data_IF_753144103815
#
_entry.id   IF_753144103815
#
_cell.length_a   1.000
_cell.length_b   1.000
_cell.length_c   1.000
_cell.angle_alpha   90.00
_cell.angle_beta   90.00
_cell.angle_gamma   90.00
#
_symmetry.space_group_name_H-M   'P 1'
#
loop_
_entity.id
_entity.type
_entity.pdbx_description
1 polymer ?
#
# COMPACT_ATOMS: atom_id res chain seq x y z
N UNK A 1 5.49 -14.43 -14.38
CA UNK A 1 6.67 -14.41 -13.41
C UNK A 1 6.11 -14.00 -12.14
N UNK A 2 5.62 -15.26 -11.15
CA UNK A 2 4.54 -14.88 -10.12
C UNK A 2 5.91 -13.85 -9.16
N UNK A 3 5.39 -12.75 -8.92
CA UNK A 3 6.35 -11.83 -7.78
C UNK A 3 6.33 -12.88 -6.57
N UNK A 4 7.15 -13.15 -5.80
CA UNK A 4 8.01 -13.62 -4.82
C UNK A 4 6.84 -13.01 -3.81
N UNK A 5 6.11 -13.20 -2.94
CA UNK A 5 5.09 -12.28 -2.05
C UNK A 5 6.34 -12.35 -0.74
N UNK A 6 6.59 -11.05 -0.39
CA UNK A 6 7.40 -10.42 0.53
C UNK A 6 6.56 -11.02 1.82
N UNK A 7 7.51 -11.15 2.95
CA UNK A 7 6.88 -11.84 4.14
C UNK A 7 5.43 -10.77 4.87
N UNK A 8 6.41 -9.63 4.56
CA UNK A 8 5.68 -8.40 4.62
C UNK A 8 3.92 -8.12 3.76
N UNK A 9 3.64 -9.02 2.52
CA UNK A 9 2.97 -8.97 1.47
C UNK A 9 1.47 -10.31 2.22
N UNK A 10 1.95 -11.46 3.21
CA UNK A 10 1.32 -12.33 3.83
C UNK A 10 -0.09 -11.23 4.13
N UNK A 11 -1.27 -10.96 3.61
CA UNK A 11 -2.46 -10.86 4.32
C UNK A 11 -2.83 -9.52 3.68
N UNK A 12 -2.18 -8.59 2.97
CA UNK A 12 -2.61 -7.54 2.33
C UNK A 12 -2.64 -7.70 0.71
N UNK A 13 -3.24 -8.40 0.73
CA UNK A 13 -4.08 -8.54 -1.41
C UNK A 13 -4.52 -7.61 -1.81
N UNK A 14 -4.12 -6.18 -2.01
CA UNK A 14 -5.47 -4.78 -1.90
C UNK A 14 -4.14 -4.65 -3.34
N UNK A 15 -5.26 -5.17 -4.37
CA UNK A 15 -4.52 -4.51 -5.63
C UNK A 15 -5.15 -3.20 -5.78
N UNK A 16 -4.49 -2.02 -7.21
CA UNK A 16 -5.26 -0.98 -7.91
C UNK A 16 -6.46 -1.12 -8.71
N UNK A 17 -7.23 -0.36 -8.01
CA UNK A 17 -8.69 -0.08 -8.69
C UNK A 17 -8.07 1.27 -9.52
N UNK A 18 -7.81 1.06 -11.06
CA UNK A 18 -7.60 1.91 -11.55
C UNK A 18 -8.58 2.98 -12.50
N UNK A 19 -8.57 4.22 -12.98
CA UNK A 19 -9.23 5.38 -13.65
C UNK A 19 -8.24 5.82 -14.57
N UNK A 20 -8.79 5.31 -15.82
CA UNK A 20 -8.24 6.45 -16.83
C UNK A 20 -8.58 7.94 -17.08
N UNK A 21 -6.89 8.69 -17.22
CA UNK A 21 -7.54 9.95 -17.18
C UNK A 21 -6.30 10.54 -18.25
N UNK A 22 -6.80 11.67 -18.94
CA UNK A 22 -6.06 12.75 -19.34
C UNK A 22 -5.19 13.53 -18.74
N UNK A 23 -3.67 13.94 -18.72
CA UNK A 23 -3.10 14.10 -17.84
C UNK A 23 -2.79 15.92 -18.27
N UNK A 24 -4.15 16.85 -17.69
CA UNK A 24 -3.64 18.56 -18.03
C UNK A 24 -2.91 19.49 -17.13
N UNK A 25 -2.54 18.78 -15.87
CA UNK A 25 -1.21 19.17 -14.99
C UNK A 25 0.02 18.12 -15.14
N UNK A 26 1.55 18.60 -14.78
CA UNK A 26 2.26 17.23 -15.34
C UNK A 26 2.29 16.46 -13.62
N UNK A 27 2.34 15.21 -14.01
CA UNK A 27 1.83 14.83 -12.68
C UNK A 27 3.46 13.35 -13.01
N UNK A 28 3.82 12.95 -11.87
CA UNK A 28 5.20 11.50 -11.98
C UNK A 28 4.48 10.65 -11.78
N UNK A 29 4.93 9.59 -12.38
CA UNK A 29 4.77 8.71 -12.98
C UNK A 29 5.46 7.48 -11.40
N UNK A 30 4.62 6.41 -11.09
CA UNK A 30 5.12 5.93 -9.87
C UNK A 30 6.27 4.96 -9.71
N UNK A 31 5.76 4.31 -11.20
CA UNK A 31 6.76 3.01 -11.26
C UNK A 31 7.94 3.43 -12.03
N UNK A 32 8.07 4.16 -12.87
CA UNK A 32 9.06 5.07 -13.55
C UNK A 32 10.12 6.35 -13.42
N UNK A 33 9.00 7.20 -12.14
CA UNK A 33 10.13 8.86 -11.98
C UNK A 33 9.94 9.63 -13.14
N UNK A 34 9.51 8.83 -14.45
CA UNK A 34 9.20 10.27 -15.59
C UNK A 34 8.01 10.80 -15.15
N UNK A 35 8.03 12.38 -15.86
CA UNK A 35 6.60 13.15 -16.28
C UNK A 35 5.26 12.83 -16.77
N UNK A 36 4.43 12.04 -16.58
CA UNK A 36 3.87 12.20 -18.12
C UNK A 36 3.63 13.13 -18.69
N UNK A 37 3.52 13.55 -19.64
CA UNK A 37 3.44 14.45 -20.96
C UNK A 37 1.79 14.99 -21.04
N UNK A 38 1.57 16.25 -20.99
CA UNK A 38 0.74 16.80 -21.21
C UNK A 38 -0.37 16.51 -22.10
N UNK A 39 -1.52 16.28 -22.28
CA UNK A 39 -2.43 15.38 -22.53
C UNK A 39 -2.67 14.01 -23.45
N UNK A 40 -1.41 13.75 -22.57
CA UNK A 40 -1.24 11.67 -22.72
C UNK A 40 -2.06 11.01 -21.45
N UNK A 41 -2.66 9.97 -21.68
CA UNK A 41 -2.97 9.34 -21.08
C UNK A 41 -2.59 9.00 -19.84
N UNK A 42 -2.93 8.88 -18.62
CA UNK A 42 -2.66 8.27 -17.58
C UNK A 42 -3.24 7.71 -16.20
N UNK A 43 -3.45 6.56 -15.49
CA UNK A 43 -3.84 5.64 -15.09
C UNK A 43 -3.54 6.44 -13.44
N UNK A 44 -4.90 6.45 -13.11
CA UNK A 44 -4.57 7.11 -11.25
C UNK A 44 -5.54 5.84 -10.66
N UNK A 45 -4.98 5.50 -9.43
CA UNK A 45 -5.64 4.62 -8.61
C UNK A 45 -6.53 5.40 -7.91
N UNK A 46 -7.66 4.84 -7.68
CA UNK A 46 -8.99 5.27 -6.86
C UNK A 46 -8.33 5.15 -5.22
N UNK A 47 -8.14 4.37 -4.96
CA UNK A 47 -7.41 4.44 -3.40
C UNK A 47 -6.43 5.48 -2.74
N UNK A 48 -5.52 4.92 -3.31
CA UNK A 48 -3.90 5.17 -2.89
C UNK A 48 -3.55 6.41 -4.14
N UNK A 49 -4.81 7.20 -4.71
CA UNK A 49 -3.93 8.34 -6.06
C UNK A 49 -3.08 7.98 -6.34
N UNK A 50 -2.44 6.78 -6.78
CA UNK A 50 -1.32 6.56 -7.04
C UNK A 50 -1.24 6.72 -8.75
N UNK A 51 -0.48 7.62 -9.30
CA UNK A 51 -0.05 7.21 -11.19
C UNK A 51 0.48 6.92 -11.49
N UNK A 52 -0.06 6.51 -12.85
CA UNK A 52 1.67 5.60 -13.83
C UNK A 52 1.19 5.65 -15.21
N UNK A 53 1.99 5.77 -16.13
CA UNK A 53 1.16 5.50 -17.41
C UNK A 53 0.89 3.91 -17.84
N UNK A 54 -0.18 3.98 -18.30
CA UNK A 54 -0.46 2.82 -19.21
C UNK A 54 -0.15 1.28 -18.91
N UNK A 55 1.66 1.43 -19.83
CA UNK A 55 2.35 1.06 -19.73
C UNK A 55 3.29 0.38 -18.24
N UNK A 56 3.09 1.14 -17.37
CA UNK A 56 3.65 1.40 -15.76
C UNK A 56 2.53 0.38 -14.93
N UNK A 57 1.64 -0.01 -15.21
CA UNK A 57 0.52 -0.75 -14.79
C UNK A 57 0.89 -1.54 -13.98
N UNK A 58 1.47 -2.31 -14.28
CA UNK A 58 1.98 -3.40 -13.31
C UNK A 58 2.90 -3.35 -12.80
N UNK A 59 3.63 -2.14 -12.44
CA UNK A 59 5.10 -2.06 -11.75
C UNK A 59 4.30 -1.14 -10.86
N UNK A 60 3.96 -1.26 -10.49
CA UNK A 60 3.16 -0.51 -9.18
C UNK A 60 3.46 -1.19 -8.28
N UNK A 61 3.92 -0.83 -6.84
CA UNK A 61 4.11 -1.28 -5.66
C UNK A 61 2.76 -1.97 -5.50
N UNK A 62 2.77 -3.14 -4.98
CA UNK A 62 1.55 -4.10 -3.96
C UNK A 62 2.28 -3.91 -2.87
N UNK A 63 1.54 -3.94 -1.88
CA UNK A 63 0.00 -4.15 -2.09
C UNK A 63 -0.75 -2.20 -2.29
N UNK A 64 -1.95 -1.84 -2.59
CA UNK A 64 -2.25 -0.95 -2.82
C UNK A 64 -3.36 -0.17 -1.49
N UNK A 65 -2.51 0.84 -0.99
CA UNK A 65 -2.55 1.09 0.16
C UNK A 65 -4.11 2.62 0.37
N UNK A 66 -4.80 2.47 0.64
CA UNK A 66 -5.68 3.79 0.76
C UNK A 66 -5.46 4.79 1.15
N UNK A 67 -4.92 5.91 0.67
CA UNK A 67 -4.91 7.41 1.16
C UNK A 67 -5.55 7.77 2.36
N UNK A 68 -4.92 7.95 3.64
CA UNK A 68 -5.84 8.60 4.84
C UNK A 68 -6.70 9.76 3.85
N UNK A 69 -7.90 9.68 4.91
CA UNK A 69 -9.01 10.75 4.61
C UNK A 69 -8.55 12.51 4.51
N UNK A 70 -7.53 12.54 5.56
CA UNK A 70 -6.96 13.91 5.29
C UNK A 70 -6.49 14.27 4.58
N UNK A 71 -7.21 15.77 4.50
CA UNK A 71 -7.26 16.66 3.42
C UNK A 71 -5.64 17.21 2.86
N UNK A 72 -5.88 16.74 1.98
CA UNK A 72 -4.24 17.31 0.94
C UNK A 72 -3.65 18.68 1.16
N UNK A 73 -2.66 18.76 2.30
CA UNK A 73 -2.20 20.01 2.11
C UNK A 73 -2.06 20.88 3.51
N UNK A 74 -2.78 19.97 4.41
CA UNK A 74 -2.23 20.25 6.14
C UNK A 74 -0.84 19.90 6.40
N UNK A 75 0.24 21.14 6.55
CA UNK A 75 1.42 20.91 7.32
C UNK A 75 1.35 20.45 8.82
N UNK A 76 0.30 19.74 9.57
CA UNK A 76 0.34 19.76 10.77
C UNK A 76 0.58 17.75 10.99
N UNK A 77 0.89 17.57 9.57
CA UNK A 77 0.90 15.76 9.70
C UNK A 77 2.61 15.56 10.54
N UNK A 78 3.28 16.41 11.63
CA UNK A 78 4.53 15.78 11.52
C UNK A 78 4.39 15.35 12.92
N UNK A 79 3.09 14.97 13.86
CA UNK A 79 2.69 14.82 15.29
C UNK A 79 1.43 14.76 15.29
N UNK A 80 1.34 12.88 15.07
CA UNK A 80 0.10 12.55 15.42
C UNK A 80 0.18 11.11 15.82
N UNK A 81 -1.29 11.15 16.07
CA UNK A 81 -0.95 9.22 16.46
C UNK A 81 -1.34 8.31 15.45
N UNK A 82 -0.81 7.13 14.98
CA UNK A 82 -0.93 6.11 14.25
C UNK A 82 -2.12 5.76 13.38
N UNK A 83 -3.18 6.25 14.01
CA UNK A 83 -4.49 6.00 12.90
C UNK A 83 -4.78 7.52 12.27
N UNK A 84 -4.57 8.45 12.35
CA UNK A 84 -3.76 9.48 11.66
C UNK A 84 -3.24 9.26 10.41
N UNK A 85 -2.17 8.08 10.31
CA UNK A 85 -1.40 7.76 8.79
C UNK A 85 -2.18 6.63 8.08
N UNK A 86 -2.73 5.71 9.24
CA UNK A 86 -3.35 4.24 8.66
C UNK A 86 -4.50 4.69 7.45
N UNK A 87 -4.74 3.78 6.75
CA UNK A 87 -6.26 3.71 6.05
C UNK A 87 -7.39 3.45 6.90
N UNK A 88 -8.88 3.69 6.82
CA UNK A 88 -9.39 3.39 7.27
C UNK A 88 -9.91 2.16 7.34
N UNK A 89 -9.62 1.59 6.67
CA UNK A 89 -9.64 -0.20 6.50
C UNK A 89 -9.21 -0.99 6.79
N UNK A 90 -9.43 -2.14 7.13
CA UNK A 90 -8.41 -3.05 7.94
C UNK A 90 -7.25 -3.85 6.86
N UNK A 91 -6.53 -4.02 6.70
CA UNK A 91 -5.71 -3.47 7.62
C UNK A 91 -4.83 -2.19 7.90
N UNK A 92 -5.18 -1.36 8.89
CA UNK A 92 -4.67 -0.18 9.32
C UNK A 92 -3.69 0.21 9.29
N UNK A 93 -2.71 -0.18 8.42
CA UNK A 93 -1.09 0.20 8.50
C UNK A 93 -1.05 1.25 8.01
N UNK A 94 -0.51 2.60 8.10
CA UNK A 94 0.49 3.65 7.53
C UNK A 94 1.43 3.21 6.16
N UNK A 95 1.01 3.91 4.99
CA UNK A 95 1.80 3.48 3.63
C UNK A 95 3.00 3.27 4.03
N UNK A 96 3.87 4.56 4.89
CA UNK A 96 5.04 4.78 4.63
C UNK A 96 5.83 3.30 5.37
N UNK A 97 5.19 2.92 6.95
CA UNK A 97 5.66 1.65 7.14
C UNK A 97 5.59 0.44 6.63
N UNK A 98 4.61 0.17 5.50
CA UNK A 98 4.59 -1.20 4.19
C UNK A 98 5.63 -0.72 3.24
N UNK A 99 5.80 0.13 2.87
CA UNK A 99 6.49 0.32 1.57
C UNK A 99 8.03 0.68 2.10
N UNK A 100 8.43 0.73 3.10
CA UNK A 100 9.54 1.13 4.12
C UNK A 100 10.14 -0.90 4.44
N UNK A 101 8.99 -1.18 5.09
CA UNK A 101 9.51 -2.50 5.38
C UNK A 101 9.81 -3.81 4.26
N UNK A 102 8.60 -3.22 2.95
CA UNK A 102 8.86 -4.47 2.04
C UNK A 102 9.86 -3.89 1.10
N UNK A 103 10.64 -2.20 0.86
CA UNK A 103 12.03 -2.12 0.35
C UNK A 103 13.16 -2.90 1.03
N UNK A 104 13.03 -2.80 1.99
CA UNK A 104 14.25 -3.30 3.14
C UNK A 104 13.97 -4.92 3.44
N UNK A 105 12.97 -5.68 3.06
CA UNK A 105 13.18 -6.93 2.84
C UNK A 105 13.23 -7.30 0.99
N UNK A 106 13.02 -6.43 0.30
CA UNK A 106 14.13 -6.35 -1.04
C UNK A 106 15.22 -6.45 -1.13
N UNK A 107 15.71 -5.54 -0.69
CA UNK A 107 17.19 -5.10 -0.87
C UNK A 107 18.09 -5.43 0.38
N UNK A 108 17.37 -4.98 1.82
CA UNK A 108 18.24 -5.04 2.26
C UNK A 108 18.24 -6.82 3.76
N UNK A 109 18.21 -7.64 3.01
CA UNK A 109 18.40 -8.96 3.85
C UNK A 109 19.36 -9.36 3.63
N UNK A 110 20.56 -9.08 2.47
CA UNK A 110 21.69 -9.03 2.40
C UNK A 110 22.84 -8.11 3.66
N UNK A 111 22.65 -6.98 3.70
CA UNK A 111 23.29 -5.69 4.76
C UNK A 111 23.84 -6.23 6.18
N UNK A 112 24.80 -6.20 6.40
CA UNK A 112 24.57 -6.43 8.23
C UNK A 112 24.69 -5.10 8.73
N UNK A 113 24.09 -5.95 9.82
CA UNK A 113 23.40 -4.52 10.89
C UNK A 113 22.81 -3.85 10.56
N UNK A 114 21.28 -4.24 9.68
CA UNK A 114 20.04 -3.61 9.13
C UNK A 114 19.68 -3.13 10.38
N UNK A 115 18.94 -1.57 10.66
CA UNK A 115 18.55 -0.89 11.49
C UNK A 115 19.36 -0.75 12.75
N UNK A 116 20.67 -1.53 12.55
CA UNK A 116 21.23 -0.62 13.86
C UNK A 116 22.26 0.06 13.06
N UNK A 117 22.53 0.07 12.00
CA UNK A 117 23.77 1.08 11.14
C UNK A 117 22.96 2.18 10.37
N UNK A 118 23.55 3.70 11.39
CA UNK A 118 22.85 4.53 10.53
C UNK A 118 22.64 5.13 9.33
N UNK A 119 21.81 5.97 8.38
CA UNK A 119 22.43 6.19 6.99
C UNK A 119 22.43 7.83 7.12
N UNK A 120 21.96 8.86 6.29
CA UNK A 120 22.11 9.79 5.80
C UNK A 120 21.17 10.40 6.95
N UNK A 121 21.30 11.32 7.75
CA UNK A 121 20.25 11.73 8.60
C UNK A 121 19.09 13.29 7.32
N UNK A 122 19.94 13.63 6.71
CA UNK A 122 18.97 14.57 5.52
C UNK A 122 18.16 13.93 5.22
N UNK A 123 18.60 12.66 4.37
CA UNK A 123 17.73 12.31 3.40
C UNK A 123 16.40 11.18 3.84
N UNK A 124 17.25 10.95 5.28
CA UNK A 124 15.45 10.32 5.93
C UNK A 124 15.26 11.44 6.48
N UNK A 125 15.14 12.54 6.78
CA UNK A 125 13.99 13.59 7.31
C UNK A 125 13.19 13.70 5.63
N UNK A 126 14.37 14.19 4.23
CA UNK A 126 13.62 14.06 2.98
C UNK A 126 12.68 13.41 2.63
N UNK A 127 12.88 12.19 2.67
CA UNK A 127 11.83 10.79 2.64
C UNK A 127 10.76 10.97 3.45
N UNK A 128 10.98 11.21 4.83
CA UNK A 128 9.75 11.05 5.86
C UNK A 128 8.83 12.38 5.30
N UNK A 129 9.46 13.20 4.91
CA UNK A 129 8.81 14.82 4.46
C UNK A 129 8.01 14.40 3.45
N UNK A 130 8.37 13.51 2.26
CA UNK A 130 7.63 13.19 1.43
C UNK A 130 6.57 12.11 1.37
N UNK A 131 6.53 11.27 2.30
CA UNK A 131 5.70 10.51 2.85
C UNK A 131 4.45 11.44 3.60
N UNK A 132 4.95 12.03 4.22
CA UNK A 132 4.20 12.75 5.19
C UNK A 132 3.16 13.96 4.09
N UNK A 133 3.75 14.22 2.95
CA UNK A 133 3.41 15.08 2.30
C UNK A 133 2.42 14.28 1.29
N UNK A 134 1.86 13.03 1.48
CA UNK A 134 1.07 12.14 0.69
C UNK A 134 1.88 12.01 -0.88
N UNK A 135 2.96 11.90 -0.73
CA UNK A 135 3.53 11.61 -2.03
C UNK A 135 4.14 10.21 -2.37
N UNK A 136 4.41 9.63 -3.06
CA UNK A 136 4.86 8.60 -3.50
C UNK A 136 6.09 8.65 -3.90
N UNK A 137 7.13 8.25 -2.98
CA UNK A 137 8.65 8.47 -2.92
C UNK A 137 9.24 6.90 -4.16
N UNK A 138 9.99 7.41 -5.15
CA UNK A 138 10.90 6.12 -5.11
C UNK A 138 12.35 5.59 -4.55
N UNK A 139 11.55 4.60 -3.66
CA UNK A 139 12.49 3.93 -3.05
C UNK A 139 14.08 3.39 -3.48
N UNK A 140 14.05 3.41 -4.54
CA UNK A 140 15.23 2.21 -4.94
C UNK A 140 16.00 3.59 -5.58
N UNK A 141 15.51 4.67 -5.61
CA UNK A 141 16.13 5.63 -5.99
C UNK A 141 17.36 6.13 -4.98
N UNK A 142 16.68 5.58 -3.72
CA UNK A 142 17.79 5.70 -2.59
C UNK A 142 19.05 4.19 -2.46
N UNK A 143 20.23 4.83 -2.81
CA UNK A 143 21.27 3.60 -2.66
C UNK A 143 21.51 2.96 -1.47
N UNK A 144 21.50 3.98 -0.51
CA UNK A 144 21.40 3.65 1.10
C UNK A 144 20.59 2.89 1.54
N UNK A 145 20.15 1.21 1.99
CA UNK A 145 19.39 0.94 2.95
C UNK A 145 19.01 1.67 4.29
N UNK A 146 19.85 1.78 4.75
CA UNK A 146 19.89 2.39 6.24
C UNK A 146 19.64 3.47 6.04
N UNK A 147 19.21 4.25 5.30
CA UNK A 147 18.28 5.66 4.95
C UNK A 147 16.89 5.28 4.94
N UNK A 148 16.50 4.36 4.63
CA UNK A 148 15.19 3.60 4.57
C UNK A 148 14.70 3.07 5.73
N UNK A 149 15.72 2.30 6.66
CA UNK A 149 15.39 2.51 7.49
C UNK A 149 14.93 3.09 9.35
N UNK A 150 15.81 4.01 8.79
CA UNK A 150 16.12 5.14 9.39
C UNK A 150 14.99 6.25 9.51
N UNK A 151 14.06 6.35 7.95
CA UNK A 151 12.95 7.04 8.08
C UNK A 151 11.86 6.26 8.75
N UNK A 152 11.98 4.65 8.43
CA UNK A 152 10.80 4.40 9.45
C UNK A 152 11.24 4.24 11.01
N UNK A 153 12.11 4.03 11.36
CA UNK A 153 12.08 4.48 12.93
C UNK A 153 12.03 5.54 13.36
N UNK A 154 12.32 6.55 12.47
CA UNK A 154 12.17 8.24 12.72
C UNK A 154 10.74 8.51 12.34
N UNK A 155 9.97 7.88 11.55
CA UNK A 155 8.56 7.94 11.57
C UNK A 155 7.90 7.57 12.94
N UNK A 156 8.02 6.28 13.66
CA UNK A 156 7.55 5.18 14.52
C UNK A 156 7.61 6.25 15.85
N UNK A 157 9.70 6.75 16.05
CA UNK A 157 9.28 7.58 17.28
C UNK A 157 8.89 8.82 17.13
N UNK A 158 8.77 9.70 15.99
CA UNK A 158 7.76 10.82 16.25
C UNK A 158 6.52 10.92 16.17
N UNK A 159 5.76 9.58 16.66
CA UNK A 159 4.01 9.50 16.65
C UNK A 159 3.87 10.40 18.21
N UNK A 160 2.50 11.20 18.64
CA UNK A 160 2.39 11.99 19.44
C UNK A 160 2.43 10.59 20.71
N UNK A 161 2.36 9.38 20.57
CA UNK A 161 2.42 8.53 21.57
C UNK A 161 2.52 6.87 20.75
N UNK A 162 3.75 6.21 21.78
CA UNK A 162 4.29 5.05 21.35
C UNK A 162 3.20 3.98 20.55
N UNK A 163 3.26 2.62 19.97
CA UNK A 163 2.61 2.02 19.58
C UNK A 163 1.68 0.83 20.41
N UNK A 164 2.51 1.05 21.75
CA UNK A 164 2.19 0.18 22.91
C UNK A 164 1.45 1.14 23.92
N UNK A 165 0.84 2.27 23.19
CA UNK A 165 -0.01 3.24 24.29
C UNK A 165 0.57 3.47 25.44
N UNK A 166 0.83 4.81 26.21
CA UNK A 166 1.00 4.79 27.38
C UNK A 166 0.45 4.31 28.74
N UNK A 167 -1.50 4.22 27.87
CA UNK A 167 -2.18 3.58 28.47
C UNK A 167 -1.79 2.44 28.92
N UNK A 168 -1.57 1.62 28.09
CA UNK A 168 -0.84 -0.10 28.09
C UNK A 168 0.42 -0.62 28.46
N UNK A 169 1.15 0.80 28.84
CA UNK A 169 2.66 0.21 28.95
C UNK A 169 3.05 -0.06 29.77
N UNK A 170 2.27 0.07 31.01
CA UNK A 170 2.86 -0.63 32.77
C UNK A 170 2.45 -1.79 32.67
N UNK A 171 1.65 -2.72 32.09
CA UNK A 171 0.78 -3.52 31.82
C UNK A 171 1.69 -4.59 30.92
N UNK A 172 1.98 -3.75 29.92
CA UNK A 172 3.28 -4.73 29.10
C UNK A 172 4.71 -4.81 29.75
N UNK A 173 5.21 -4.15 30.47
CA UNK A 173 6.01 -4.50 31.05
C UNK A 173 5.90 -5.66 32.73
N UNK A 174 5.23 -5.36 33.31
CA UNK A 174 4.13 -6.66 34.20
C UNK A 174 4.53 -8.08 33.25
N UNK A 175 3.39 -7.81 32.03
CA UNK A 175 3.63 -9.18 31.51
C UNK A 175 4.87 -9.74 30.91
N UNK A 176 5.50 -8.76 30.59
CA UNK A 176 7.12 -9.08 30.43
C UNK A 176 8.04 -9.55 31.57
N UNK A 177 7.68 -9.10 32.85
CA UNK A 177 8.38 -9.79 34.26
C UNK A 177 7.68 -10.92 34.24
N UNK A 178 6.84 -11.54 34.34
CA UNK A 178 6.59 -12.60 34.44
C UNK A 178 7.67 -14.18 33.79
N UNK A 179 7.90 -15.03 35.34
CA UNK A 179 9.00 -15.95 34.69
C UNK A 179 8.73 -16.82 33.81
N UNK A 180 7.30 -17.36 33.92
CA UNK A 180 6.78 -18.07 33.39
C UNK A 180 6.81 -18.14 31.78
N UNK A 181 7.38 -18.60 30.90
CA UNK A 181 7.22 -18.21 29.48
C UNK A 181 6.28 -18.28 28.69
N UNK A 182 5.28 -19.15 28.90
CA UNK A 182 3.91 -19.31 28.35
C UNK A 182 3.13 -18.35 28.76
N UNK A 183 2.75 -18.04 30.38
CA UNK A 183 2.01 -17.06 30.82
C UNK A 183 2.78 -15.99 30.24
N UNK A 184 3.79 -15.30 30.21
CA UNK A 184 4.26 -14.02 29.58
C UNK A 184 3.36 -13.88 28.38
N UNK A 185 3.81 -15.04 27.43
CA UNK A 185 3.01 -15.21 25.87
C UNK A 185 1.75 -15.14 26.07
N UNK A 186 1.05 -15.47 26.59
CA UNK A 186 -0.35 -15.26 27.18
C UNK A 186 -1.00 -14.15 26.77
N UNK A 187 -0.44 -13.62 27.91
CA UNK A 187 -0.85 -12.14 29.13
C UNK A 187 -0.43 -11.01 27.96
N UNK A 188 0.85 -11.29 26.91
CA UNK A 188 1.37 -10.03 25.80
C UNK A 188 0.04 -10.32 24.19
N UNK A 189 -0.22 -11.62 24.52
CA UNK A 189 -0.98 -11.58 23.52
C UNK A 189 -2.22 -10.87 23.45
N UNK A 190 -3.06 -11.09 24.77
CA UNK A 190 -4.19 -10.14 25.36
C UNK A 190 -4.55 -8.48 25.63
N UNK A 191 -2.84 -8.52 25.64
CA UNK A 191 -2.79 -7.19 25.71
C UNK A 191 -2.40 -6.40 24.16
N UNK A 192 -2.31 -7.21 23.59
CA UNK A 192 -1.87 -6.84 22.08
C UNK A 192 -3.48 -6.95 21.19
N UNK A 193 -3.99 -7.53 21.24
CA UNK A 193 -5.55 -7.66 20.85
C UNK A 193 -6.10 -6.59 21.65
N UNK A 194 -6.20 -5.90 22.81
CA UNK A 194 -6.61 -4.63 23.40
C UNK A 194 -5.80 -3.49 23.45
N UNK A 195 -5.44 -3.47 21.97
CA UNK A 195 -4.44 -2.43 21.49
C UNK A 195 -5.64 -1.90 20.40
N UNK A 196 -5.65 -0.37 20.25
CA UNK A 196 -6.44 0.26 19.18
C UNK A 196 -5.81 -0.10 17.86
N UNK A 197 -7.00 -0.67 16.91
CA UNK A 197 -6.87 -0.87 15.84
C UNK A 197 -5.49 -1.15 14.60
N UNK A 198 -5.56 0.26 14.65
CA UNK A 198 -4.22 1.06 13.93
C UNK A 198 -2.74 0.25 14.12
N UNK A 199 -2.76 0.73 15.96
CA UNK A 199 -1.37 0.48 16.48
C UNK A 199 -1.36 -1.16 17.07
N UNK A 200 -2.69 -2.10 16.58
CA UNK A 200 -2.43 -3.53 16.49
C UNK A 200 -2.35 -4.11 15.10
N UNK A 201 -2.75 -3.66 14.56
CA UNK A 201 -2.12 -4.05 13.26
C UNK A 201 -0.90 -3.56 12.27
N UNK A 202 -0.49 -2.04 12.40
CA UNK A 202 0.76 -2.24 12.49
C UNK A 202 1.90 -2.61 13.64
N UNK A 203 1.56 -2.65 14.95
CA UNK A 203 2.66 -3.35 15.42
C UNK A 203 2.59 -5.49 15.02
N UNK A 204 1.75 -5.35 14.63
CA UNK A 204 1.72 -6.88 14.17
C UNK A 204 2.42 -7.07 12.49
N UNK A 205 2.23 -6.23 11.80
CA UNK A 205 3.26 -6.15 10.38
C UNK A 205 4.16 -6.08 10.92
N UNK A 206 4.57 -4.66 11.72
CA UNK A 206 6.51 -4.49 12.38
C UNK A 206 7.07 -5.80 12.42
N UNK A 207 6.50 -6.54 13.35
CA UNK A 207 6.91 -7.80 14.68
C UNK A 207 7.17 -8.86 13.67
N UNK A 208 6.08 -9.08 12.55
CA UNK A 208 6.44 -10.36 11.48
C UNK A 208 7.69 -9.94 10.29
N UNK A 209 8.06 -8.73 9.94
CA UNK A 209 8.98 -8.02 9.33
C UNK A 209 10.37 -8.10 10.32
N UNK A 210 10.16 -8.09 11.34
CA UNK A 210 11.63 -8.15 12.36
C UNK A 210 11.67 -9.49 12.68
N UNK A 211 10.93 -10.34 12.60
CA UNK A 211 10.97 -11.75 12.82
C UNK A 211 12.00 -12.24 11.61
N UNK A 212 11.33 -11.87 10.20
CA UNK A 212 12.35 -12.41 9.20
C UNK A 212 13.78 -12.05 9.04
N UNK A 213 14.09 -10.47 9.51
CA UNK A 213 15.34 -9.86 9.97
C UNK A 213 16.01 -10.66 11.00
N UNK A 214 15.63 -10.97 11.84
CA UNK A 214 16.01 -11.77 13.03
C UNK A 214 16.61 -13.27 12.57
N UNK A 215 15.48 -14.02 11.95
CA UNK A 215 15.88 -15.20 11.44
C UNK A 215 17.19 -15.01 9.83
N UNK A 216 16.98 -14.17 9.25
CA UNK A 216 18.25 -14.19 8.39
C UNK A 216 19.23 -13.93 8.73
N UNK A 217 20.27 -14.74 8.26
CA UNK A 217 21.95 -14.82 9.02
C UNK A 217 23.11 -13.89 8.34
N UNK A 218 22.83 -13.55 7.61
CA UNK A 218 23.38 -12.45 6.21
C UNK A 218 23.23 -11.39 7.09
N UNK A 219 22.15 -10.79 7.79
CA UNK A 219 21.79 -9.61 8.33
C UNK A 219 22.56 -9.29 9.70
N UNK A 220 23.63 -10.34 10.49
CA UNK A 220 23.80 -10.46 11.82
C UNK A 220 22.87 -9.57 12.69
N UNK A 221 21.62 -9.48 12.98
CA UNK A 221 20.78 -9.04 13.63
C UNK A 221 19.84 -9.80 14.62
N UNK A 222 19.98 -10.27 15.36
CA UNK A 222 19.12 -11.04 16.14
C UNK A 222 17.82 -10.98 17.08
N UNK A 223 17.76 -11.58 17.34
CA UNK A 223 15.92 -10.88 18.24
C UNK A 223 16.33 -9.97 19.27
N UNK A 224 17.35 -10.24 20.14
CA UNK A 224 17.71 -9.14 21.14
C UNK A 224 18.57 -7.91 20.43
N UNK A 225 19.14 -8.40 19.80
CA UNK A 225 19.93 -6.95 18.63
C UNK A 225 18.71 -5.82 18.30
N UNK A 226 17.47 -6.66 17.80
CA UNK A 226 16.44 -5.85 17.07
C UNK A 226 15.96 -5.45 18.12
N UNK A 227 15.52 -6.08 19.21
CA UNK A 227 14.91 -5.13 20.43
C UNK A 227 15.15 -4.43 21.09
N UNK A 228 16.44 -4.02 21.59
CA UNK A 228 17.20 -2.88 21.76
C UNK A 228 17.22 -2.16 20.44
N UNK A 229 17.58 -2.12 19.56
CA UNK A 229 16.94 -0.72 18.28
C UNK A 229 15.47 -0.69 18.75
N UNK A 230 14.66 -1.07 18.51
CA UNK A 230 13.06 -0.92 18.55
C UNK A 230 12.21 -1.07 19.91
N UNK A 231 12.90 -1.29 20.72
CA UNK A 231 12.29 -0.91 22.33
C UNK A 231 11.80 0.29 22.92
N UNK A 232 12.97 1.19 22.26
CA UNK A 232 12.49 3.06 22.24
C UNK A 232 12.12 3.23 21.51
N UNK A 233 11.31 2.91 20.48
CA UNK A 233 11.03 2.87 18.86
C UNK A 233 9.61 2.63 18.88
N UNK A 234 9.25 1.67 19.79
CA UNK A 234 8.03 0.91 19.31
C UNK A 234 7.30 0.49 20.49
N UNK A 235 8.30 0.30 21.89
CA UNK A 235 7.52 0.51 23.12
C UNK A 235 7.32 1.90 23.70
N UNK A 236 8.24 2.40 23.48
CA UNK A 236 8.94 3.73 24.12
C UNK A 236 8.78 4.29 25.25
N UNK A 237 8.31 5.39 26.07
CA UNK A 237 8.59 5.54 27.20
C UNK A 237 7.16 5.51 28.06
N UNK A 238 7.02 5.66 29.40
CA UNK A 238 5.86 5.46 29.59
C UNK A 238 5.07 6.99 29.64
N UNK A 239 5.22 7.87 29.57
CA UNK A 239 5.05 9.09 29.30
C UNK A 239 5.61 9.94 27.85
N UNK A 240 5.08 11.16 27.42
CA UNK A 240 5.65 12.25 26.28
C UNK A 240 7.17 12.17 27.36
N UNK A 241 7.38 12.97 28.20
CA UNK A 241 8.58 14.00 28.53
C UNK A 241 8.89 12.71 29.94
N UNK A 242 9.73 12.25 29.66
CA UNK A 242 10.02 11.24 30.56
C UNK A 242 11.52 11.63 31.26
N UNK A 243 11.70 11.74 32.64
CA UNK A 243 12.88 12.66 33.57
C UNK A 243 14.11 11.75 32.83
N UNK A 244 15.50 11.91 32.99
CA UNK A 244 16.40 11.21 32.27
C UNK A 244 16.70 10.40 33.08
N UNK A 245 16.63 9.87 34.84
CA UNK A 245 16.84 8.88 35.59
C UNK A 245 15.45 7.78 35.20
N UNK A 246 14.18 8.08 35.16
CA UNK A 246 13.28 7.12 34.04
C UNK A 246 13.77 6.62 33.18
N UNK A 247 14.34 7.81 31.98
CA UNK A 247 14.47 7.33 30.70
C UNK A 247 15.77 6.20 30.91
N UNK A 248 16.55 6.24 32.03
CA UNK A 248 17.47 4.90 31.63
C UNK A 248 17.19 3.27 32.87
N UNK A 249 16.16 3.91 33.45
CA UNK A 249 15.27 2.40 34.30
C UNK A 249 14.33 1.82 33.06
N UNK A 250 13.57 2.81 32.53
CA UNK A 250 12.61 1.91 31.67
C UNK A 250 13.23 1.93 30.08
N UNK A 251 14.56 2.33 29.77
CA UNK A 251 15.47 1.65 28.58
C UNK A 251 15.41 0.71 28.55
N UNK A 252 15.84 -0.53 29.56
CA UNK A 252 15.95 -1.89 30.11
C UNK A 252 14.51 -2.53 30.06
N UNK A 253 13.37 -2.25 30.04
CA UNK A 253 12.05 -2.89 30.75
C UNK A 253 11.75 -2.52 29.31
N UNK A 254 11.77 -1.49 28.08
CA UNK A 254 11.49 -1.39 27.12
C UNK A 254 12.09 -2.77 25.95
N UNK A 255 13.42 -3.09 25.94
CA UNK A 255 14.00 -3.69 25.12
C UNK A 255 13.48 -5.39 25.59
N UNK A 256 13.33 -5.37 26.84
CA UNK A 256 12.59 -6.64 27.74
C UNK A 256 11.60 -6.91 26.94
N UNK A 257 10.75 -6.16 26.75
CA UNK A 257 8.96 -6.36 26.64
C UNK A 257 9.33 -6.62 24.84
N UNK A 258 10.17 -5.79 24.08
CA UNK A 258 10.42 -6.31 22.78
C UNK A 258 10.81 -7.33 22.55
N UNK A 259 11.59 -7.92 22.78
CA UNK A 259 12.45 -9.31 22.77
C UNK A 259 11.37 -9.89 23.04
N UNK A 260 10.24 -9.89 24.40
CA UNK A 260 9.31 -10.91 24.33
C UNK A 260 8.02 -11.03 23.48
N UNK A 261 8.24 -9.96 22.63
CA UNK A 261 7.12 -9.59 21.62
C UNK A 261 7.82 -10.24 20.16
N UNK A 262 9.33 -9.99 20.06
CA UNK A 262 9.33 -10.76 18.73
C UNK A 262 9.48 -12.30 18.97
N UNK A 263 9.47 -12.74 20.40
CA UNK A 263 9.50 -14.19 20.44
C UNK A 263 8.01 -15.34 20.49
N UNK A 264 6.83 -14.21 19.90
CA UNK A 264 5.58 -14.83 20.02
C UNK A 264 5.58 -15.36 18.20
N UNK A 265 4.20 -16.60 18.42
CA UNK A 265 4.42 -17.33 17.14
C UNK A 265 3.94 -16.65 16.03
N UNK A 266 4.89 -16.56 14.63
CA UNK A 266 4.47 -15.73 12.99
C UNK A 266 3.34 -15.87 13.15
N UNK A 267 2.49 -16.79 13.37
CA UNK A 267 0.89 -17.42 13.49
C UNK A 267 0.09 -16.45 13.90
N UNK A 268 0.56 -16.33 15.17
CA UNK A 268 -0.66 -15.55 15.88
C UNK A 268 -0.48 -14.26 15.31
N UNK A 269 0.88 -13.42 14.65
CA UNK A 269 0.43 -11.76 14.17
C UNK A 269 -0.15 -12.17 12.49
N UNK A 270 -0.01 -13.20 12.32
CA UNK A 270 -0.33 -13.42 10.44
C UNK A 270 -2.25 -13.56 11.03
N UNK A 271 -2.24 -14.13 11.42
CA UNK A 271 -4.24 -14.46 12.14
C UNK A 271 -4.55 -12.95 12.49
N UNK A 272 -3.67 -12.09 13.23
CA UNK A 272 -4.23 -10.76 13.49
C UNK A 272 -4.62 -10.24 12.19
N UNK A 273 -3.46 -9.75 11.11
CA UNK A 273 -3.41 -9.10 9.91
C UNK A 273 -4.57 -10.20 9.04
N UNK A 274 -5.30 -11.32 8.95
CA UNK A 274 -6.11 -11.34 7.88
C UNK A 274 -7.25 -10.99 8.23
N UNK A 275 -7.79 -10.51 6.95
CA UNK A 275 -9.21 -10.07 6.58
C UNK A 275 -9.68 -11.26 6.33
N UNK A 276 -10.83 -11.92 7.03
CA UNK A 276 -11.65 -12.64 6.72
C UNK A 276 -12.26 -12.10 5.23
N UNK A 277 -12.51 -12.66 4.12
CA UNK A 277 -13.26 -12.28 3.01
C UNK A 277 -14.56 -12.72 3.19
N UNK A 278 -15.54 -12.79 4.52
CA UNK A 278 -16.43 -13.29 4.78
C UNK A 278 -17.08 -11.76 5.04
N UNK A 279 -16.83 -10.81 4.74
CA UNK A 279 -17.40 -9.69 4.74
C UNK A 279 -17.83 -9.10 2.93
N UNK A 280 -17.60 -10.04 2.28
CA UNK A 280 -17.72 -9.35 0.67
C UNK A 280 -19.35 -10.24 0.52
N UNK A 281 -19.88 -10.86 1.21
CA UNK A 281 -21.07 -11.61 1.25
C UNK A 281 -21.96 -11.08 2.10
N UNK A 282 -22.54 -10.15 2.21
CA UNK A 282 -23.72 -9.82 3.14
C UNK A 282 -24.56 -10.86 3.28
N UNK A 283 -24.78 -11.97 4.17
CA UNK A 283 -25.15 -12.87 5.03
C UNK A 283 -27.14 -12.61 3.81
N UNK A 284 -27.34 -13.90 3.11
CA UNK A 284 -28.46 -13.59 2.48
C UNK A 284 -28.82 -13.78 0.81
N UNK A 285 -27.71 -14.78 -0.14
CA UNK A 285 -28.10 -15.13 -1.17
C UNK A 285 -29.91 -15.54 -0.94
N UNK A 286 -30.69 -15.04 -1.27
CA UNK A 286 -32.15 -15.29 -1.87
C UNK A 286 -32.11 -16.82 -2.33
N UNK A 287 -32.66 -17.53 -0.60
CA UNK A 287 -32.92 -18.77 -1.17
C UNK A 287 -34.20 -18.96 -2.29
N UNK A 288 -33.16 -19.82 -3.45
CA UNK A 288 -33.90 -19.91 -4.80
C UNK A 288 -35.10 -20.87 -4.39
N UNK A 289 -36.11 -20.34 -4.43
CA UNK A 289 -37.31 -21.37 -4.32
C UNK A 289 -37.10 -22.36 -4.97
N UNK A 290 -37.37 -24.17 -4.32
CA UNK A 290 -37.14 -25.02 -5.17
C UNK A 290 -38.46 -24.91 -6.48
N UNK A 291 -37.55 -25.28 -7.62
CA UNK A 291 -38.07 -25.10 -8.46
C UNK A 291 -39.41 -26.57 -8.75
N UNK A 292 -40.63 -25.90 -8.81
CA UNK A 292 -41.80 -26.42 -9.77
C UNK A 292 -41.62 -25.53 -10.78
N UNK A 293 -41.92 -27.01 -11.53
CA UNK A 293 -41.92 -26.80 -13.12
C UNK A 293 -42.58 -26.01 -13.58
N UNK A 294 -42.11 -24.94 -14.12
CA UNK A 294 -42.94 -23.83 -14.63
C UNK A 294 -43.77 -24.84 -15.78
N UNK A 295 -45.34 -24.00 -16.66
CA UNK A 295 -46.00 -24.85 -17.31
C UNK A 295 -45.21 -24.37 -18.95
N UNK A 296 -45.26 -25.21 -19.84
CA UNK A 296 -44.59 -25.13 -20.89
C UNK A 296 -45.14 -23.95 -21.77
N UNK A 297 -44.01 -22.93 -22.63
CA UNK A 297 -44.72 -21.91 -23.01
C UNK A 297 -45.70 -22.25 -23.95
N UNK A 298 -46.62 -21.78 -24.50
CA UNK A 298 -47.63 -22.22 -25.60
C UNK A 298 -46.86 -21.37 -26.76
N UNK A 299 -46.01 -21.12 -26.93
CA UNK A 299 -45.87 -20.69 -28.19
C UNK A 299 -44.31 -21.51 -28.22
N UNK A 300 -44.03 -22.77 -29.33
CA UNK A 300 -43.25 -23.01 -30.09
C UNK A 300 -41.93 -22.54 -30.14
N UNK A 301 -40.76 -23.51 -30.86
CA UNK A 301 -39.33 -23.01 -31.21
C UNK A 301 -39.61 -21.99 -32.77
N UNK A 302 -39.01 -20.93 -32.72
CA UNK A 302 -39.22 -20.05 -34.38
C UNK A 302 -37.90 -20.66 -34.88
N UNK A 303 -37.82 -21.79 -35.90
CA UNK A 303 -36.56 -22.24 -36.35
C UNK A 303 -36.57 -21.17 -38.06
N UNK A 304 -34.92 -20.58 -37.65
CA UNK A 304 -34.59 -19.98 -38.58
C UNK A 304 -34.06 -20.85 -39.80
N UNK A 305 -34.26 -20.97 -41.01
CA UNK A 305 -33.15 -21.51 -41.75
C UNK A 305 -32.14 -20.93 -42.66
N UNK A 306 -30.91 -21.83 -42.29
CA UNK A 306 -29.65 -21.37 -42.90
C UNK A 306 -29.87 -21.80 -44.44
N UNK A 307 -28.99 -20.84 -45.52
CA UNK A 307 -28.73 -21.30 -46.71
C UNK A 307 -28.35 -20.30 -47.72
N UNK A 308 -26.67 -20.07 -47.85
CA UNK A 308 -26.34 -19.68 -48.85
C UNK A 308 -26.78 -20.04 -50.16
N UNK A 309 -25.98 -19.37 -50.92
CA UNK A 309 -26.44 -19.62 -52.71
C UNK A 309 -27.41 -18.80 -54.06
N UNK A 310 -26.96 -17.92 -54.99
CA UNK A 310 -27.60 -17.82 -56.15
C UNK A 310 -28.34 -16.12 -56.07
N UNK A 311 -27.46 -15.62 -57.06
CA UNK A 311 -27.75 -14.49 -58.09
C UNK A 311 -28.80 -13.96 -58.52
N UNK A 312 -29.19 -13.27 -59.11
CA UNK A 312 -29.99 -12.81 -59.92
C UNK A 312 -31.54 -12.17 -59.63
N UNK A 313 -32.30 -11.45 -59.63
CA UNK A 313 -33.46 -10.96 -60.38
C UNK A 313 -33.34 -9.17 -60.13
N UNK A 314 -33.29 -8.39 -61.41
CA UNK A 314 -33.35 -6.74 -61.12
C UNK A 314 -35.03 -6.65 -61.29
N UNK A 315 -35.60 -5.19 -60.39
CA UNK A 315 -36.43 -4.56 -60.90
C UNK A 315 -36.56 -3.35 -59.51
N UNK A 316 -37.00 -2.40 -60.36
CA UNK A 316 -36.73 -1.29 -59.51
C UNK A 316 -38.18 -0.71 -59.10
N UNK A 317 -38.04 0.15 -58.16
CA UNK A 317 -38.84 1.56 -57.73
C UNK A 317 -38.17 2.18 -56.47
N UNK A 318 -38.01 3.42 -56.49
CA UNK A 318 -38.57 4.77 -56.77
C UNK A 318 -39.49 5.27 -55.39
N UNK A 319 -38.46 5.51 -54.58
CA UNK A 319 -38.41 6.51 -53.44
C UNK A 319 -37.27 7.01 -52.97
N UNK A 320 -36.18 7.34 -53.22
CA UNK A 320 -35.09 7.74 -52.66
C UNK A 320 -34.29 8.95 -52.94
N UNK A 321 -34.08 10.15 -52.09
CA UNK A 321 -33.17 11.22 -52.64
C UNK A 321 -31.68 10.58 -52.63
N UNK A 322 -30.66 10.53 -53.90
CA UNK A 322 -29.46 10.55 -53.85
C UNK A 322 -29.00 11.72 -53.75
N UNK A 323 -28.28 12.06 -52.83
CA UNK A 323 -26.74 13.23 -53.34
C UNK A 323 -25.80 12.66 -53.54
N UNK A 324 -24.61 12.74 -54.38
CA UNK A 324 -23.81 12.14 -55.08
C UNK A 324 -22.20 13.05 -55.28
N UNK A 325 -21.37 12.13 -54.15
CA UNK A 325 -20.03 12.52 -54.44
C UNK A 325 -19.77 12.49 -55.96
N UNK A 326 -19.39 14.05 -55.85
CA UNK A 326 -17.97 13.74 -57.44
C UNK A 326 -16.94 14.56 -57.07
N UNK A 327 -15.71 13.72 -57.52
CA UNK A 327 -14.55 14.21 -57.56
C UNK A 327 -14.15 15.05 -58.93
N UNK A 328 -12.97 15.98 -58.90
CA UNK A 328 -12.35 16.39 -59.47
C UNK A 328 -11.06 16.67 -59.82
N UNK A 329 -10.09 16.54 -60.39
CA UNK A 329 -8.69 16.57 -60.27
C UNK A 329 -8.25 17.70 -61.06
N UNK A 330 -7.14 17.96 -60.03
CA UNK A 330 -5.69 18.55 -60.84
C UNK A 330 -5.08 19.91 -60.90
N UNK A 331 -3.47 20.10 -60.60
CA UNK A 331 -3.07 21.08 -60.99
C UNK A 331 -2.00 21.81 -60.27
N UNK A 332 -1.28 21.42 -59.69
CA UNK A 332 0.14 22.70 -59.15
C UNK A 332 0.70 23.62 -60.74
N UNK A 333 1.05 25.31 -59.91
CA UNK A 333 2.04 25.45 -59.94
C UNK A 333 2.79 26.62 -58.81
N UNK A 334 3.58 26.76 -57.91
CA UNK A 334 5.04 27.13 -58.12
C UNK A 334 4.56 28.37 -57.91
N UNK A 335 5.57 29.25 -56.62
CA UNK A 335 6.26 30.04 -56.37
C UNK A 335 6.16 31.28 -55.86
N UNK A 336 6.90 32.53 -55.01
CA UNK A 336 6.70 33.93 -54.98
C UNK A 336 5.86 34.19 -53.62
N UNK A 337 6.33 34.56 -52.63
CA UNK A 337 7.18 35.46 -51.81
C UNK A 337 7.49 35.59 -50.27
N UNK A 338 8.70 36.36 -50.23
CA UNK A 338 9.30 36.19 -49.16
C UNK A 338 8.37 37.16 -48.12
N UNK A 339 9.08 37.21 -47.19
CA UNK A 339 8.31 38.07 -45.57
C UNK A 339 8.67 39.38 -45.89
N UNK A 340 7.69 40.27 -44.73
CA UNK A 340 8.57 41.32 -43.79
C UNK A 340 9.03 40.97 -42.41
N UNK A 341 10.27 41.19 -41.91
CA UNK A 341 10.81 41.65 -40.63
C UNK A 341 10.47 43.00 -40.41
N UNK A 342 9.67 43.44 -39.33
CA UNK A 342 10.16 44.78 -39.02
C UNK A 342 10.06 45.05 -37.26
N UNK A 343 11.63 45.00 -37.22
CA UNK A 343 11.84 45.99 -35.83
C UNK A 343 11.31 45.67 -34.31
#
# INVERSE_FOLDING_TARGET
ALRKASSAGRGLNRVHIFISKTVIKPETCVPCGKRVRFSKPALKCKECRAVCHPECRDKLPLPCIPSCPSTPGTNKLSEGIISDFAPSERPMIPRLVVNCANEIENRGLSEVGIYRVPGSDKEQKELKEKFLKGRHPHLSNIHDIHVVCGCLKDFLRGLKEPLVTFHLWPSFVDAADIGDRNKCREELQHLVQSLPQANMDTLAFLVQHLQMIAETPACKMPAGNLAKVFGPTIVGYSCPDPAPMQIMTETRRQNQVMERLLEIPRDFWADLLCVDDMSLFPGGTPYTPDFHSAPRSMLGPINTPDMTEYANEMTRTATTPKYSTKTFHSKKPSRFFSSPVVN
#
